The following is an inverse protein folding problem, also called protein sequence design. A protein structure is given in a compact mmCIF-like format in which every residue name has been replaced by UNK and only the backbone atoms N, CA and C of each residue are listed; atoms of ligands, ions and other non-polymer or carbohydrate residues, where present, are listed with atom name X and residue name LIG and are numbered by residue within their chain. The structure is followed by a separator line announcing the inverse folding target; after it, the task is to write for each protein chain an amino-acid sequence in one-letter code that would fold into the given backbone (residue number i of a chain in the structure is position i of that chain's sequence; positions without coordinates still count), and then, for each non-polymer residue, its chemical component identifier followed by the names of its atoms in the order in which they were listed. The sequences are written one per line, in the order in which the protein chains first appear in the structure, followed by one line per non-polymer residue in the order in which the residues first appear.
data_IF_305314771377
#
_entry.id   IF_305314771377
#
_cell.length_a   1.000
_cell.length_b   1.000
_cell.length_c   1.000
_cell.angle_alpha   90.00
_cell.angle_beta   90.00
_cell.angle_gamma   90.00
#
_symmetry.space_group_name_H-M   'P 1'
#
loop_
_entity.id
_entity.type
_entity.pdbx_description
1 polymer ?
#
# COMPACT_ATOMS: atom_id res chain seq x y z
N UNK A 1 -38.06 -8.26 -21.27
CA UNK A 1 -37.30 -7.97 -19.95
C UNK A 1 -37.64 -6.67 -19.47
N UNK A 2 -38.58 -6.62 -18.53
CA UNK A 2 -38.59 -5.22 -17.41
C UNK A 2 -37.74 -4.13 -16.97
N UNK A 3 -37.73 -3.45 -16.50
CA UNK A 3 -36.83 -2.16 -16.40
C UNK A 3 -35.55 -2.64 -14.82
N UNK A 4 -36.73 -3.00 -14.03
CA UNK A 4 -36.09 -3.54 -12.69
C UNK A 4 -35.21 -5.09 -13.23
N UNK A 5 -36.10 -5.71 -13.71
CA UNK A 5 -35.14 -7.28 -14.04
C UNK A 5 -33.68 -6.86 -14.89
N UNK A 6 -33.13 -5.89 -15.40
CA UNK A 6 -32.05 -5.44 -15.96
C UNK A 6 -31.11 -4.72 -14.78
N UNK A 7 -32.16 -4.30 -13.72
CA UNK A 7 -31.35 -3.62 -13.39
C UNK A 7 -30.34 -4.68 -11.85
N UNK A 8 -31.39 -5.25 -11.96
CA UNK A 8 -31.36 -6.49 -10.11
C UNK A 8 -29.53 -7.25 -11.21
N UNK A 9 -30.29 -7.81 -12.65
CA UNK A 9 -28.91 -8.31 -13.32
C UNK A 9 -27.60 -7.66 -13.39
N UNK A 10 -28.01 -6.13 -12.93
CA UNK A 10 -26.40 -5.26 -13.54
C UNK A 10 -25.96 -5.56 -12.07
N UNK A 11 -26.73 -5.20 -11.07
CA UNK A 11 -26.52 -5.23 -9.35
C UNK A 11 -25.96 -6.55 -9.31
N UNK A 12 -26.26 -7.45 -9.56
CA UNK A 12 -25.53 -8.52 -8.96
C UNK A 12 -24.08 -9.12 -9.55
N UNK A 13 -24.20 -8.36 -11.07
CA UNK A 13 -22.95 -8.84 -11.78
C UNK A 13 -21.49 -7.61 -11.04
N UNK A 14 -22.31 -6.61 -10.49
CA UNK A 14 -21.35 -5.65 -9.88
C UNK A 14 -20.77 -6.25 -8.51
N UNK A 15 -21.88 -7.13 -7.55
CA UNK A 15 -21.57 -7.39 -6.67
C UNK A 15 -20.73 -8.33 -6.86
N UNK A 16 -20.71 -9.56 -7.05
CA UNK A 16 -20.09 -10.83 -7.96
C UNK A 16 -18.49 -10.26 -8.15
N UNK A 17 -18.47 -8.77 -9.34
CA UNK A 17 -17.35 -8.69 -9.35
C UNK A 17 -16.48 -7.30 -8.36
N UNK A 18 -17.06 -7.20 -7.04
CA UNK A 18 -16.74 -7.60 -5.89
C UNK A 18 -15.48 -8.26 -5.99
N UNK A 19 -14.16 -8.18 -5.01
CA UNK A 19 -12.82 -8.94 -4.79
C UNK A 19 -12.32 -8.09 -5.98
N UNK A 20 -12.59 -7.50 -7.19
CA UNK A 20 -11.55 -6.51 -8.16
C UNK A 20 -11.07 -4.90 -7.92
N UNK A 21 -11.91 -4.44 -7.00
CA UNK A 21 -11.85 -3.31 -6.69
C UNK A 21 -11.28 -3.33 -5.67
N UNK A 22 -11.13 -4.43 -4.13
CA UNK A 22 -10.29 -4.75 -3.19
C UNK A 22 -9.15 -5.18 -3.90
N UNK A 23 -8.78 -6.24 -4.71
CA UNK A 23 -7.61 -6.67 -5.55
C UNK A 23 -6.79 -4.78 -5.90
N UNK A 24 -7.86 -4.69 -7.04
CA UNK A 24 -6.83 -3.11 -7.27
C UNK A 24 -6.46 -2.18 -6.17
N UNK A 25 -6.87 -1.76 -5.28
CA UNK A 25 -6.89 -1.19 -4.07
C UNK A 25 -5.52 -1.92 -3.29
N UNK A 26 -5.74 -3.04 -3.15
CA UNK A 26 -4.58 -3.65 -1.97
C UNK A 26 -3.22 -3.93 -3.23
N UNK A 27 -3.33 -4.23 -4.32
CA UNK A 27 -1.75 -3.81 -5.29
C UNK A 27 -1.26 -2.73 -5.02
N UNK A 28 -2.34 -1.41 -5.39
CA UNK A 28 -1.77 -0.29 -5.75
C UNK A 28 -1.61 0.17 -4.34
N UNK A 29 -2.07 -0.32 -2.99
CA UNK A 29 -1.81 0.48 -1.90
C UNK A 29 -0.06 -0.15 -1.37
N UNK A 30 -0.32 -1.75 -1.47
CA UNK A 30 0.80 -2.41 -1.22
C UNK A 30 1.87 -1.91 -2.24
N UNK A 31 2.00 -2.06 -3.75
CA UNK A 31 2.95 -1.69 -4.10
C UNK A 31 3.78 -0.21 -4.18
N UNK A 32 2.71 0.44 -3.97
CA UNK A 32 3.30 2.00 -3.32
C UNK A 32 4.37 1.91 -1.97
N UNK A 33 3.94 1.17 -0.85
CA UNK A 33 4.71 0.97 0.03
C UNK A 33 5.62 0.17 -0.29
N UNK A 34 5.77 -0.62 -1.00
CA UNK A 34 7.03 -1.70 -1.35
C UNK A 34 8.12 -0.73 -1.79
N UNK A 35 7.61 -0.12 -3.00
CA UNK A 35 8.58 0.56 -3.98
C UNK A 35 9.01 1.97 -3.58
N UNK A 36 8.49 2.62 -2.40
CA UNK A 36 8.72 3.23 -1.45
C UNK A 36 9.66 2.86 -0.37
N UNK A 37 9.49 1.60 0.30
CA UNK A 37 10.47 0.94 1.17
C UNK A 37 11.26 1.01 0.57
N UNK A 38 11.66 -0.36 -0.19
CA UNK A 38 12.42 -0.13 -0.95
C UNK A 38 13.71 0.94 -1.13
N UNK A 39 12.84 2.01 -2.24
CA UNK A 39 14.17 3.16 -2.42
C UNK A 39 14.33 3.95 -1.14
N UNK A 40 14.22 3.62 0.18
CA UNK A 40 14.40 4.19 1.43
C UNK A 40 15.41 3.49 2.09
N UNK A 41 15.56 1.94 1.73
CA UNK A 41 16.54 0.74 2.34
C UNK A 41 17.81 1.06 1.44
N UNK A 42 17.62 1.29 0.38
CA UNK A 42 18.68 2.01 -0.60
C UNK A 42 19.41 2.90 -0.26
N UNK A 43 19.06 3.80 0.18
CA UNK A 43 19.73 5.44 0.45
C UNK A 43 19.29 5.35 1.93
N UNK A 44 19.59 4.62 2.88
CA UNK A 44 19.06 4.65 4.20
C UNK A 44 19.78 5.90 5.42
N UNK A 45 21.07 5.98 4.71
CA UNK A 45 21.72 6.99 5.41
C UNK A 45 21.16 8.62 5.46
N UNK A 46 20.72 8.76 3.93
CA UNK A 46 20.52 10.08 3.84
C UNK A 46 18.71 10.59 4.34
N UNK A 47 18.07 8.73 4.43
CA UNK A 47 16.94 9.24 5.29
C UNK A 47 16.64 9.53 6.39
N UNK A 48 17.84 8.41 7.02
CA UNK A 48 18.24 9.22 8.68
C UNK A 48 19.00 10.47 8.43
N UNK A 49 19.45 11.22 7.74
CA UNK A 49 20.13 12.07 8.30
C UNK A 49 18.84 12.99 7.84
N UNK A 50 17.69 13.09 7.03
CA UNK A 50 16.45 13.43 6.93
C UNK A 50 15.21 13.29 8.38
N UNK A 51 15.95 12.36 9.12
CA UNK A 51 14.79 11.84 10.36
C UNK A 51 16.04 12.70 11.54
N UNK A 52 17.44 13.07 11.14
CA UNK A 52 18.13 13.65 12.17
C UNK A 52 17.91 15.23 12.27
N UNK A 53 17.62 15.85 10.77
CA UNK A 53 16.65 17.56 10.94
C UNK A 53 15.42 17.34 11.17
N UNK A 54 14.51 16.65 11.14
CA UNK A 54 13.14 16.53 11.47
C UNK A 54 13.43 16.37 13.35
N UNK A 55 14.49 16.03 13.58
CA UNK A 55 14.89 16.10 15.24
C UNK A 55 14.14 14.68 15.71
N UNK A 56 13.83 13.85 15.25
CA UNK A 56 13.60 12.63 15.50
C UNK A 56 14.76 11.74 16.31
N UNK A 57 14.36 11.36 17.46
CA UNK A 57 15.56 10.71 18.50
C UNK A 57 16.08 9.69 17.90
N UNK A 58 16.96 8.87 18.17
CA UNK A 58 17.50 7.92 17.20
C UNK A 58 17.34 7.99 15.81
N UNK A 59 17.71 8.86 15.00
CA UNK A 59 17.48 8.94 14.26
C UNK A 59 17.31 7.81 12.80
N UNK A 60 18.83 7.20 12.69
CA UNK A 60 19.11 5.55 12.13
C UNK A 60 17.91 4.57 12.62
N UNK A 61 17.92 4.40 13.43
CA UNK A 61 16.76 3.24 14.16
C UNK A 61 15.48 4.06 13.71
N UNK A 62 14.83 4.87 13.71
CA UNK A 62 13.52 5.15 13.31
C UNK A 62 13.58 5.20 11.88
N UNK A 63 14.29 6.05 10.55
CA UNK A 63 14.46 5.63 9.66
C UNK A 63 14.31 4.09 9.03
N UNK A 64 15.29 3.28 9.21
CA UNK A 64 15.08 1.83 9.55
C UNK A 64 13.81 1.21 10.09
N UNK A 65 13.51 1.21 10.89
CA UNK A 65 11.96 1.30 11.17
C UNK A 65 11.06 1.49 10.34
N UNK A 66 10.60 2.73 10.17
CA UNK A 66 10.02 2.90 8.90
C UNK A 66 9.90 2.19 7.19
N UNK A 67 11.47 2.37 6.71
CA UNK A 67 11.65 1.78 5.82
C UNK A 67 11.19 0.63 5.54
N UNK A 68 11.80 -0.40 6.86
CA UNK A 68 11.16 -2.11 6.62
C UNK A 68 9.68 -2.07 6.40
N UNK A 69 9.60 -1.20 7.47
CA UNK A 69 7.99 -1.42 7.80
C UNK A 69 7.00 -1.08 6.64
N UNK A 70 7.49 -0.16 5.98
CA UNK A 70 6.73 0.37 4.70
C UNK A 70 7.17 -0.91 3.38
N UNK A 71 8.54 -1.65 3.26
CA UNK A 71 9.10 -2.47 2.69
C UNK A 71 7.76 -3.69 2.58
N UNK A 72 8.00 -4.34 4.06
CA UNK A 72 7.45 -5.53 4.86
C UNK A 72 5.97 -6.10 4.62
N UNK A 73 5.60 -4.22 5.01
CA UNK A 73 3.92 -4.02 5.23
C UNK A 73 3.34 -3.88 3.44
N UNK A 74 3.78 -3.06 2.85
CA UNK A 74 4.01 -3.35 1.48
C UNK A 74 3.95 -4.58 0.52
N UNK A 75 4.74 -5.40 0.54
CA UNK A 75 5.01 -6.45 0.13
C UNK A 75 3.48 -7.52 0.76
N UNK A 76 3.41 -7.40 1.98
CA UNK A 76 2.58 -8.32 2.73
C UNK A 76 0.74 -7.89 1.72
N UNK A 77 0.71 -6.58 2.10
CA UNK A 77 -0.29 -6.32 1.21
C UNK A 77 -0.91 -6.46 0.16
N UNK A 78 0.74 -6.62 -0.91
CA UNK A 78 0.64 -7.05 -2.26
C UNK A 78 0.06 -8.82 -2.12
N UNK A 79 0.48 -9.94 -1.52
CA UNK A 79 0.31 -10.75 -1.11
C UNK A 79 -1.17 -11.03 -0.70
N UNK A 80 -2.09 -10.75 0.13
CA UNK A 80 -3.02 -10.75 0.82
C UNK A 80 -3.10 -11.38 2.20
#
# INVERSE_FOLDING_TARGET
MTLPARIDGALRRLTDAQWVPQLLVRLFVGYFFLESGWGKIHNLDDFAERFAGWGIPAPAFNAALSAWTEFLGGLLIVLG
#
